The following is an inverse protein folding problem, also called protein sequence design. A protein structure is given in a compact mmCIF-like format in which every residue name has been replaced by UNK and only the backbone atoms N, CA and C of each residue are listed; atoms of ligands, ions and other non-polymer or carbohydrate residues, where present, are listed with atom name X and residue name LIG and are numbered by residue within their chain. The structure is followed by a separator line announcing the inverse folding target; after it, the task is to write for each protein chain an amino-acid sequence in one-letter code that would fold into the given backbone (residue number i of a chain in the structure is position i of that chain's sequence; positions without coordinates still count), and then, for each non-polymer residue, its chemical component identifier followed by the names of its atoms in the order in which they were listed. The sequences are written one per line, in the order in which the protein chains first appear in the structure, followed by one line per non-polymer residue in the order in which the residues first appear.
data_IF_693633064619
#
_entry.id   IF_693633064619
#
_cell.length_a   1.000
_cell.length_b   1.000
_cell.length_c   1.000
_cell.angle_alpha   90.00
_cell.angle_beta   90.00
_cell.angle_gamma   90.00
#
_symmetry.space_group_name_H-M   'P 1'
#
loop_
_entity.id
_entity.type
_entity.pdbx_description
1 polymer ?
#
# COMPACT_ATOMS: atom_id res chain seq x y z
N UNK A 1 7.36 18.66 -55.07
CA UNK A 1 7.53 17.71 -53.29
C UNK A 1 6.05 17.93 -52.92
N UNK A 2 5.85 16.74 -53.27
CA UNK A 2 4.69 16.58 -52.63
C UNK A 2 3.95 16.47 -51.13
N UNK A 3 2.93 17.83 -50.87
CA UNK A 3 3.05 17.65 -49.45
C UNK A 3 1.73 16.80 -49.12
N UNK A 4 2.36 15.26 -48.19
CA UNK A 4 0.81 14.54 -47.51
C UNK A 4 0.60 15.21 -46.69
N UNK A 5 -0.86 14.84 -46.59
CA UNK A 5 -1.72 15.66 -45.85
C UNK A 5 -2.12 14.55 -44.80
N UNK A 6 -1.78 14.39 -43.73
CA UNK A 6 -2.00 13.74 -42.71
C UNK A 6 -3.60 13.95 -41.64
N UNK A 7 -4.02 13.14 -41.91
CA UNK A 7 -5.74 12.79 -41.40
C UNK A 7 -5.64 13.09 -39.94
N UNK A 8 -6.50 14.13 -39.69
CA UNK A 8 -6.71 14.22 -38.43
C UNK A 8 -7.67 12.58 -37.60
N UNK A 9 -6.97 12.08 -36.67
CA UNK A 9 -7.33 10.44 -36.50
C UNK A 9 -8.91 11.27 -35.54
N UNK A 10 -10.22 9.93 -35.73
CA UNK A 10 -10.84 9.90 -35.31
C UNK A 10 -11.34 9.76 -33.94
N UNK A 11 -11.99 10.98 -33.08
CA UNK A 11 -12.16 11.42 -32.00
C UNK A 11 -13.13 10.11 -31.20
N UNK A 12 -12.55 9.77 -30.60
CA UNK A 12 -12.81 8.41 -29.91
C UNK A 12 -14.53 8.96 -29.48
N UNK A 13 -15.73 8.29 -29.46
CA UNK A 13 -16.80 8.44 -28.73
C UNK A 13 -17.31 8.28 -27.44
N UNK A 14 -17.46 8.85 -27.11
CA UNK A 14 -17.49 9.39 -24.97
C UNK A 14 -18.65 8.04 -24.96
N UNK A 15 -18.16 6.89 -23.82
CA UNK A 15 -19.00 5.97 -23.48
C UNK A 15 -20.54 6.79 -23.05
N UNK A 16 -21.34 5.84 -23.10
CA UNK A 16 -22.79 6.32 -22.73
C UNK A 16 -22.62 6.22 -20.79
N UNK A 17 -23.64 6.51 -20.82
CA UNK A 17 -24.03 6.35 -19.38
C UNK A 17 -24.00 5.40 -18.19
N UNK A 18 -25.09 4.23 -19.21
CA UNK A 18 -24.97 2.84 -18.28
C UNK A 18 -23.16 1.94 -18.27
N UNK A 19 -22.55 2.96 -19.35
CA UNK A 19 -21.65 2.17 -19.64
C UNK A 19 -20.20 2.65 -18.16
N UNK A 20 -20.41 3.69 -18.39
CA UNK A 20 -19.87 4.69 -17.09
C UNK A 20 -20.36 4.68 -15.59
N UNK A 21 -21.69 4.10 -15.72
CA UNK A 21 -22.45 3.56 -14.55
C UNK A 21 -21.59 1.79 -13.76
N UNK A 22 -21.87 0.89 -14.74
CA UNK A 22 -21.17 0.11 -14.99
C UNK A 22 -19.87 -0.14 -14.47
N UNK A 23 -19.09 0.71 -14.71
CA UNK A 23 -16.99 1.11 -14.86
C UNK A 23 -17.29 1.60 -13.82
N UNK A 24 -18.22 2.21 -13.20
CA UNK A 24 -17.95 3.34 -11.06
C UNK A 24 -18.29 2.18 -10.20
N UNK A 25 -19.31 1.12 -10.61
CA UNK A 25 -19.64 0.09 -9.88
C UNK A 25 -18.74 -1.17 -9.82
N UNK A 26 -17.60 -0.52 -10.04
CA UNK A 26 -16.31 -1.80 -10.37
C UNK A 26 -16.83 -3.07 -10.96
N UNK A 27 -17.50 -3.52 -12.13
CA UNK A 27 -18.01 -4.63 -12.86
C UNK A 27 -17.75 -5.62 -12.47
N UNK A 28 -18.22 -6.35 -13.60
CA UNK A 28 -18.11 -7.98 -12.76
C UNK A 28 -17.14 -8.74 -12.54
N UNK A 29 -16.11 -8.03 -11.81
CA UNK A 29 -15.14 -9.00 -11.26
C UNK A 29 -15.38 -10.04 -10.80
N UNK A 30 -15.04 -11.08 -10.72
CA UNK A 30 -15.06 -12.18 -9.91
C UNK A 30 -14.24 -12.34 -8.81
N UNK A 31 -13.74 -11.34 -8.41
CA UNK A 31 -12.92 -10.73 -7.38
C UNK A 31 -13.56 -11.15 -5.98
N UNK A 32 -13.97 -12.69 -5.54
CA UNK A 32 -14.14 -12.97 -3.94
C UNK A 32 -13.81 -11.75 -2.97
N UNK A 33 -15.10 -11.12 -2.60
CA UNK A 33 -14.19 -10.43 -1.47
C UNK A 33 -13.94 -11.02 -0.50
N UNK A 34 -12.44 -11.12 -0.19
CA UNK A 34 -12.22 -11.61 0.90
C UNK A 34 -12.25 -10.92 2.43
N UNK A 35 -13.72 -11.52 2.95
CA UNK A 35 -13.63 -10.45 4.49
C UNK A 35 -12.59 -11.11 5.23
N UNK A 36 -11.22 -10.37 4.68
CA UNK A 36 -10.06 -10.46 5.95
C UNK A 36 -10.98 -9.28 7.57
N UNK A 37 -10.96 -9.71 8.36
CA UNK A 37 -11.49 -8.76 9.42
C UNK A 37 -10.05 -8.12 9.53
N UNK A 38 -9.78 -7.13 9.02
CA UNK A 38 -8.30 -6.83 9.46
C UNK A 38 -8.85 -5.91 10.53
N UNK A 39 -7.94 -6.03 11.64
CA UNK A 39 -7.64 -4.67 12.74
C UNK A 39 -7.68 -3.47 12.18
N UNK A 40 -8.15 -2.35 12.94
CA UNK A 40 -8.28 -1.30 12.43
C UNK A 40 -6.62 -0.97 12.50
N UNK A 41 -6.65 -0.28 11.15
CA UNK A 41 -4.83 0.12 11.32
C UNK A 41 -4.68 1.64 11.34
N UNK A 42 -4.02 1.95 12.17
CA UNK A 42 -3.61 3.55 12.52
C UNK A 42 -2.39 3.82 11.89
N UNK A 43 -2.40 4.95 10.76
CA UNK A 43 -1.01 5.57 11.16
C UNK A 43 -0.19 6.13 11.76
N UNK A 44 0.89 5.64 11.99
CA UNK A 44 2.05 6.21 12.49
C UNK A 44 2.57 7.22 12.10
N UNK A 45 2.81 8.82 12.53
CA UNK A 45 3.69 9.96 12.34
C UNK A 45 4.62 9.44 13.12
N UNK A 46 6.43 10.20 12.71
CA UNK A 46 7.25 9.79 13.56
C UNK A 46 8.46 10.78 12.47
N UNK A 47 8.86 12.03 13.51
CA UNK A 47 10.15 13.03 12.92
C UNK A 47 11.54 12.14 13.60
N UNK A 48 12.01 11.98 12.62
CA UNK A 48 13.52 11.45 12.37
C UNK A 48 14.21 12.39 11.44
N UNK A 49 15.66 12.53 12.18
CA UNK A 49 16.91 13.20 11.37
C UNK A 49 16.98 12.58 10.05
N UNK A 50 16.97 13.41 9.17
CA UNK A 50 17.12 13.33 7.71
C UNK A 50 17.96 12.15 7.52
N UNK A 51 19.30 12.51 7.53
CA UNK A 51 20.60 11.58 7.63
C UNK A 51 20.06 10.43 8.07
N UNK A 52 18.92 9.58 9.17
CA UNK A 52 19.06 9.00 9.61
C UNK A 52 17.61 8.10 8.86
N UNK A 53 17.10 8.85 8.30
CA UNK A 53 15.60 8.55 7.34
C UNK A 53 16.20 7.99 5.93
N UNK A 54 17.70 8.67 5.40
CA UNK A 54 18.29 8.18 4.08
C UNK A 54 18.78 7.25 4.00
N UNK A 55 19.58 7.00 5.20
CA UNK A 55 20.33 6.29 5.68
C UNK A 55 19.44 4.47 5.44
N UNK A 56 18.39 4.46 6.45
CA UNK A 56 17.15 3.30 6.55
C UNK A 56 16.78 3.68 5.12
N UNK A 57 16.54 3.79 4.91
CA UNK A 57 15.66 4.32 3.18
C UNK A 57 16.46 3.26 1.94
N UNK A 58 17.30 4.09 1.81
CA UNK A 58 18.87 3.02 1.14
C UNK A 58 19.16 1.56 1.67
N UNK A 59 19.39 1.28 3.18
CA UNK A 59 19.06 0.38 3.20
C UNK A 59 18.21 -1.01 2.76
N UNK A 60 16.75 -0.78 3.31
CA UNK A 60 16.06 -0.75 2.86
C UNK A 60 15.76 -1.42 1.22
N UNK A 61 15.97 -0.58 0.20
CA UNK A 61 16.01 -0.74 -1.00
C UNK A 61 17.11 -1.02 -1.79
N UNK A 62 18.41 -0.97 -0.81
CA UNK A 62 19.41 -2.27 -0.88
C UNK A 62 19.09 -3.56 -0.54
N UNK A 63 18.21 -4.06 0.20
CA UNK A 63 17.77 -5.48 0.45
C UNK A 63 16.45 -5.49 0.05
N UNK A 64 16.02 -4.95 -0.90
CA UNK A 64 14.75 -5.21 -1.60
C UNK A 64 13.37 -5.16 -0.55
N UNK A 65 13.66 -4.47 0.73
CA UNK A 65 12.59 -4.70 1.55
C UNK A 65 11.88 -3.38 1.40
N UNK A 66 10.53 -3.21 2.36
CA UNK A 66 10.17 -1.99 2.09
C UNK A 66 10.20 -1.65 3.81
N UNK A 67 10.56 -0.01 3.52
CA UNK A 67 11.02 0.73 4.88
C UNK A 67 9.28 0.62 5.78
N UNK A 68 8.32 0.27 5.76
CA UNK A 68 7.32 0.40 6.29
C UNK A 68 7.38 -1.04 7.02
N UNK A 69 7.64 -1.95 6.34
CA UNK A 69 7.49 -3.12 7.13
C UNK A 69 8.67 -3.83 7.87
N UNK A 70 9.92 -3.60 7.44
CA UNK A 70 11.06 -3.20 8.45
C UNK A 70 10.66 -2.31 9.63
N UNK A 71 10.33 -1.68 9.28
CA UNK A 71 9.22 -0.51 11.31
C UNK A 71 8.29 -1.50 11.77
N UNK A 72 8.02 -1.92 10.70
CA UNK A 72 6.51 -3.14 11.60
C UNK A 72 6.78 -3.86 12.49
N UNK A 73 8.00 -5.20 11.63
CA UNK A 73 8.86 -6.12 12.29
C UNK A 73 9.37 -5.43 13.49
N UNK A 74 10.39 -4.41 13.79
CA UNK A 74 11.38 -3.68 14.84
C UNK A 74 10.18 -3.36 15.96
N UNK A 75 8.76 -2.68 15.54
CA UNK A 75 8.33 -2.75 16.46
C UNK A 75 7.05 -3.34 17.37
N UNK A 76 6.85 -4.70 16.31
CA UNK A 76 6.11 -5.82 17.02
C UNK A 76 7.41 -6.52 17.95
N UNK A 77 8.77 -6.69 17.24
CA UNK A 77 9.61 -7.34 18.67
C UNK A 77 9.98 -6.46 19.46
N UNK A 78 10.26 -5.40 19.39
CA UNK A 78 10.47 -4.43 20.01
C UNK A 78 9.20 -4.65 21.57
N UNK A 79 8.47 -4.36 20.89
CA UNK A 79 7.05 -4.35 21.70
C UNK A 79 7.08 -5.79 22.90
N UNK A 80 7.18 -6.92 22.28
CA UNK A 80 7.58 -7.90 23.08
C UNK A 80 8.62 -8.10 23.65
N UNK A 81 10.11 -7.65 23.80
CA UNK A 81 11.19 -7.35 24.85
C UNK A 81 10.48 -6.53 25.74
N UNK A 82 10.05 -5.50 25.19
CA UNK A 82 9.21 -4.19 26.71
C UNK A 82 8.53 -4.87 27.26
N UNK A 83 7.39 -5.95 26.48
CA UNK A 83 6.22 -6.71 27.55
C UNK A 83 7.01 -7.51 28.72
N UNK A 84 7.66 -8.04 28.34
CA UNK A 84 8.67 -8.80 29.22
C UNK A 84 9.63 -8.39 30.32
N UNK A 85 10.05 -7.00 29.76
CA UNK A 85 10.57 -6.32 30.26
C UNK A 85 9.90 -5.85 31.67
N UNK A 86 8.56 -5.51 31.38
CA UNK A 86 7.14 -4.83 32.29
C UNK A 86 6.83 -5.58 33.15
N UNK A 87 6.98 -7.23 32.82
CA UNK A 87 6.35 -8.20 33.39
C UNK A 87 5.02 -8.50 32.79
N UNK A 88 4.68 -7.92 31.44
CA UNK A 88 3.58 -8.03 31.47
C UNK A 88 3.01 -9.37 30.05
N UNK A 89 2.63 -10.25 30.89
CA UNK A 89 1.96 -11.69 30.06
C UNK A 89 0.62 -11.57 29.17
N UNK A 90 0.89 -11.55 27.90
CA UNK A 90 -0.19 -11.76 26.91
C UNK A 90 -0.12 -13.02 26.82
N UNK A 91 -1.14 -13.72 27.31
CA UNK A 91 -1.38 -15.39 26.50
C UNK A 91 -1.93 -15.27 25.17
N UNK A 92 -0.82 -15.33 24.50
CA UNK A 92 -0.86 -15.27 22.88
C UNK A 92 -2.01 -16.28 22.32
N UNK A 93 -3.37 -15.31 22.44
CA UNK A 93 -4.19 -16.23 21.06
C UNK A 93 -3.75 -16.10 19.62
N UNK A 94 -3.27 -17.27 19.66
CA UNK A 94 -2.64 -17.17 18.20
C UNK A 94 -3.72 -17.51 17.05
N UNK A 95 -3.76 -17.45 15.96
CA UNK A 95 -4.52 -17.09 14.92
C UNK A 95 -4.80 -18.91 14.28
#
# INVERSE_FOLDING_TARGET
MSKKTFSLAPKPKLPTNDQIIAFEQGGSGHDAKKVISREITKRLSLDIPLSVHTRFKTACSATGTKMVSELQIFIEKRTQELEQQAGIIREQNAP
#
